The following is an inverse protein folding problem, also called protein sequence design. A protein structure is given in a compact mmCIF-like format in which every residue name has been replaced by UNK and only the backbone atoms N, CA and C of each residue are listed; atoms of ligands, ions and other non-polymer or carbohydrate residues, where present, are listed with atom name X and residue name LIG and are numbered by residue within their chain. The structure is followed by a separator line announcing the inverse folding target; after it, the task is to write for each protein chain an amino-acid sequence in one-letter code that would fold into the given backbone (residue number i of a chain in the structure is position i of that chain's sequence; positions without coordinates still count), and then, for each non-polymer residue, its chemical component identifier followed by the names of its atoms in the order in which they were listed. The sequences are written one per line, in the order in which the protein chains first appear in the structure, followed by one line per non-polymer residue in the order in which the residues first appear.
data_IF_219269184254
#
_entry.id   IF_219269184254
#
_cell.length_a   1.000
_cell.length_b   1.000
_cell.length_c   1.000
_cell.angle_alpha   90.00
_cell.angle_beta   90.00
_cell.angle_gamma   90.00
#
_symmetry.space_group_name_H-M   'P 1'
#
loop_
_entity.id
_entity.type
_entity.pdbx_description
1 polymer ?
#
# COMPACT_ATOMS: atom_id res chain seq x y z
N UNK A 1 44.19 -25.59 11.03
CA UNK A 1 43.36 -24.61 10.77
C UNK A 1 42.73 -24.88 9.09
N UNK A 2 41.28 -24.70 9.46
CA UNK A 2 40.48 -24.92 7.95
C UNK A 2 40.63 -23.54 7.32
N UNK A 3 41.06 -24.11 6.10
CA UNK A 3 40.70 -22.52 5.23
C UNK A 3 39.31 -21.96 5.05
N UNK A 4 39.49 -20.35 5.32
CA UNK A 4 38.33 -19.68 5.39
C UNK A 4 37.44 -20.14 4.44
N UNK A 5 35.99 -19.97 4.49
CA UNK A 5 34.99 -20.83 3.71
C UNK A 5 34.71 -18.83 2.95
N UNK A 6 35.07 -19.28 1.53
CA UNK A 6 34.86 -17.93 0.61
C UNK A 6 33.15 -17.60 0.49
N UNK A 7 32.48 -16.60 0.21
CA UNK A 7 31.53 -16.36 -0.22
C UNK A 7 31.11 -17.05 -1.59
N UNK A 8 30.10 -17.72 -1.72
CA UNK A 8 29.64 -18.52 -2.68
C UNK A 8 29.01 -17.82 -4.02
N UNK A 9 29.12 -15.95 -4.50
CA UNK A 9 28.45 -15.34 -5.05
C UNK A 9 28.23 -15.99 -6.60
N UNK A 10 28.40 -17.03 -7.35
CA UNK A 10 27.61 -17.99 -8.04
C UNK A 10 26.49 -18.16 -7.71
N UNK A 11 26.39 -18.79 -6.59
CA UNK A 11 25.04 -19.63 -6.01
C UNK A 11 24.38 -19.03 -5.61
N UNK A 12 24.99 -17.28 -4.78
CA UNK A 12 23.93 -16.43 -4.67
C UNK A 12 23.44 -15.61 -5.78
N UNK A 13 23.87 -15.24 -6.73
CA UNK A 13 23.25 -14.69 -7.73
C UNK A 13 22.33 -15.87 -8.43
N UNK A 14 22.75 -17.15 -8.52
CA UNK A 14 21.51 -18.01 -9.53
C UNK A 14 20.06 -17.97 -8.33
N UNK A 15 20.68 -18.25 -7.15
CA UNK A 15 19.43 -18.23 -5.77
C UNK A 15 18.62 -16.89 -6.44
N UNK A 16 19.37 -15.79 -5.92
CA UNK A 16 18.41 -14.78 -6.27
C UNK A 16 17.12 -14.72 -7.71
N UNK A 17 17.94 -15.23 -9.07
CA UNK A 17 17.41 -14.93 -9.81
C UNK A 17 16.62 -16.27 -10.12
N UNK A 18 16.62 -17.54 -8.98
CA UNK A 18 15.93 -18.63 -8.95
C UNK A 18 14.73 -18.29 -8.71
N UNK A 19 14.28 -17.38 -7.64
CA UNK A 19 13.98 -16.94 -6.51
C UNK A 19 13.87 -17.76 -5.32
N UNK A 20 14.90 -18.59 -4.92
CA UNK A 20 15.36 -19.84 -3.87
C UNK A 20 15.75 -19.66 -2.83
N UNK A 21 14.21 -19.45 -1.66
CA UNK A 21 14.43 -18.31 -0.65
C UNK A 21 15.72 -19.37 0.24
N UNK A 22 15.40 -20.19 0.46
CA UNK A 22 16.23 -21.54 1.17
C UNK A 22 17.51 -21.85 0.93
N UNK A 23 17.87 -21.32 -0.01
CA UNK A 23 19.13 -21.32 -0.73
C UNK A 23 20.06 -19.63 0.08
N UNK A 24 19.02 -18.84 -0.39
CA UNK A 24 19.28 -17.50 -0.03
C UNK A 24 19.74 -17.35 1.30
N UNK A 25 18.87 -17.90 2.39
CA UNK A 25 18.89 -17.92 4.26
C UNK A 25 20.21 -18.50 4.59
N UNK A 26 20.66 -18.99 3.67
CA UNK A 26 21.60 -20.20 3.94
C UNK A 26 22.98 -19.42 4.20
N UNK A 27 23.08 -18.16 2.92
CA UNK A 27 24.15 -17.66 2.90
C UNK A 27 24.57 -16.59 4.58
N UNK A 28 22.98 -16.36 5.05
CA UNK A 28 22.76 -15.25 6.37
C UNK A 28 23.60 -16.31 7.67
N UNK A 29 24.27 -15.33 8.12
CA UNK A 29 24.38 -15.78 9.56
C UNK A 29 23.34 -15.84 10.53
N UNK A 30 23.48 -16.47 12.01
CA UNK A 30 21.94 -16.91 12.33
C UNK A 30 21.83 -15.82 12.80
N UNK A 31 22.74 -14.68 13.21
CA UNK A 31 22.80 -13.54 14.05
C UNK A 31 22.72 -13.06 13.33
N UNK A 32 22.57 -13.02 11.86
CA UNK A 32 22.55 -11.73 11.12
C UNK A 32 21.22 -10.69 11.29
N UNK A 33 21.62 -9.37 10.69
CA UNK A 33 21.16 -8.38 10.43
C UNK A 33 20.85 -7.77 9.05
N UNK A 34 19.17 -7.19 8.49
CA UNK A 34 18.44 -7.20 7.35
C UNK A 34 18.13 -5.69 7.51
N UNK A 35 19.43 -4.37 7.10
CA UNK A 35 18.56 -3.40 6.86
C UNK A 35 17.83 -2.84 5.41
N UNK A 36 16.65 -2.84 5.37
CA UNK A 36 16.29 -1.86 4.01
C UNK A 36 15.85 -0.32 4.58
N UNK A 37 16.30 0.54 3.25
CA UNK A 37 15.47 1.42 2.97
C UNK A 37 14.98 1.98 1.64
N UNK A 38 13.57 1.68 1.39
CA UNK A 38 12.33 2.00 0.29
C UNK A 38 11.78 2.89 0.64
N UNK A 39 10.60 2.91 -0.63
CA UNK A 39 9.77 3.92 -0.72
C UNK A 39 8.65 3.50 0.89
N UNK A 40 8.47 2.96 1.25
CA UNK A 40 8.00 2.64 2.63
C UNK A 40 8.91 3.05 3.73
N UNK A 41 9.96 2.36 4.02
CA UNK A 41 10.59 2.31 5.19
C UNK A 41 11.69 3.61 4.80
N UNK A 42 11.53 4.87 5.16
CA UNK A 42 12.24 5.65 4.80
C UNK A 42 14.00 5.90 6.00
N UNK A 43 14.47 6.20 5.16
CA UNK A 43 16.37 6.49 5.94
C UNK A 43 15.87 6.89 7.40
N UNK A 44 15.14 7.55 7.81
CA UNK A 44 15.12 7.83 9.09
C UNK A 44 14.27 6.96 10.05
N UNK A 45 14.12 6.06 9.41
CA UNK A 45 13.00 4.42 9.79
C UNK A 45 13.25 3.66 9.25
N UNK A 46 14.21 2.83 8.74
CA UNK A 46 14.93 2.07 7.90
C UNK A 46 13.69 0.43 8.55
N UNK A 47 13.71 -0.53 7.69
CA UNK A 47 13.35 -1.81 7.69
C UNK A 47 14.91 -2.18 8.75
N UNK A 48 14.35 -2.76 9.58
CA UNK A 48 15.84 -3.95 10.01
C UNK A 48 14.83 -5.03 10.84
N UNK A 49 15.45 -6.21 9.97
CA UNK A 49 15.40 -7.34 10.36
C UNK A 49 16.15 -8.46 11.30
N UNK A 50 16.08 -9.07 12.30
CA UNK A 50 17.07 -9.57 12.78
C UNK A 50 17.19 -11.14 13.35
N UNK A 51 18.22 -11.92 13.13
CA UNK A 51 18.24 -13.16 12.62
C UNK A 51 17.46 -13.97 11.86
N UNK A 52 17.70 -15.34 11.74
CA UNK A 52 17.09 -16.16 10.45
C UNK A 52 15.42 -16.59 10.38
N UNK A 53 14.83 -15.89 11.55
CA UNK A 53 13.37 -16.43 11.66
C UNK A 53 13.07 -15.13 10.99
N UNK A 54 13.52 -13.77 11.25
CA UNK A 54 13.09 -12.57 10.22
C UNK A 54 13.29 -12.77 9.37
N UNK A 55 14.39 -13.10 8.43
CA UNK A 55 15.24 -12.88 7.40
C UNK A 55 14.56 -13.48 6.39
N UNK A 56 14.60 -15.10 6.66
CA UNK A 56 13.52 -16.20 6.44
C UNK A 56 12.15 -15.67 5.39
N UNK A 57 11.51 -15.08 6.78
CA UNK A 57 10.15 -14.66 6.71
C UNK A 57 9.89 -13.27 5.68
N UNK A 58 11.39 -12.70 5.33
CA UNK A 58 11.27 -11.66 4.29
C UNK A 58 11.40 -12.07 2.90
N UNK A 59 12.70 -13.32 2.70
CA UNK A 59 12.83 -14.12 1.85
C UNK A 59 11.79 -14.95 0.88
N UNK A 60 10.88 -15.72 2.19
CA UNK A 60 9.94 -16.32 1.41
C UNK A 60 8.83 -15.30 0.53
N UNK A 61 8.52 -14.26 1.24
CA UNK A 61 8.02 -13.21 0.39
C UNK A 61 8.22 -12.65 -0.56
N UNK A 62 9.60 -11.98 -0.64
CA UNK A 62 10.34 -11.61 -1.64
C UNK A 62 10.25 -12.87 -3.05
N UNK A 63 10.64 -13.80 -2.89
CA UNK A 63 11.01 -15.21 -3.78
C UNK A 63 9.29 -15.21 -3.82
N UNK A 64 8.13 -15.55 -3.28
CA UNK A 64 6.94 -15.51 -3.49
C UNK A 64 6.40 -14.67 -4.32
N UNK A 65 6.57 -13.45 -4.59
CA UNK A 65 6.05 -12.27 -5.69
C UNK A 65 6.85 -12.64 -6.73
N UNK A 66 5.66 -12.53 -7.68
CA UNK A 66 5.71 -12.76 -9.18
C UNK A 66 6.64 -11.83 -9.95
N UNK A 67 7.72 -11.34 -9.32
CA UNK A 67 8.71 -11.00 -10.30
C UNK A 67 10.08 -11.61 -10.70
N UNK A 68 10.84 -10.86 -11.31
CA UNK A 68 12.15 -11.48 -12.07
C UNK A 68 13.47 -10.52 -11.07
N UNK A 69 14.14 -11.46 -11.09
CA UNK A 69 15.03 -11.18 -9.62
C UNK A 69 16.64 -11.00 -10.97
N UNK A 70 17.70 -9.64 -11.05
CA UNK A 70 18.70 -10.07 -12.31
C UNK A 70 19.84 -9.15 -10.89
N UNK A 71 21.00 -9.88 -10.46
CA UNK A 71 22.41 -9.36 -9.79
C UNK A 71 22.93 -8.57 -11.13
N UNK A 72 23.00 -7.96 -11.60
CA UNK A 72 23.93 -7.10 -12.47
C UNK A 72 25.61 -6.87 -12.22
N UNK A 73 26.06 -5.97 -11.59
CA UNK A 73 27.55 -5.66 -10.71
C UNK A 73 27.13 -6.56 -9.41
N UNK A 74 28.21 -7.53 -8.94
CA UNK A 74 28.83 -7.73 -7.82
C UNK A 74 30.38 -7.78 -7.47
N UNK A 75 30.86 -7.25 -6.80
CA UNK A 75 32.00 -7.11 -6.09
C UNK A 75 31.78 -7.91 -4.61
N UNK A 76 33.41 -8.77 -4.73
CA UNK A 76 33.54 -9.25 -3.32
C UNK A 76 35.38 -8.88 -2.94
N UNK A 77 35.09 -8.76 -2.06
CA UNK A 77 36.95 -8.64 -0.87
C UNK A 77 36.51 -9.65 0.34
N UNK A 78 37.56 -9.32 0.97
CA UNK A 78 37.97 -10.59 1.94
C UNK A 78 37.00 -10.62 3.01
N UNK A 79 36.50 -9.03 3.44
CA UNK A 79 35.55 -8.82 4.62
C UNK A 79 34.03 -8.33 3.88
N UNK A 80 33.93 -8.50 3.03
CA UNK A 80 32.38 -8.13 2.49
C UNK A 80 32.06 -8.35 1.03
N UNK A 81 31.15 -7.81 0.57
CA UNK A 81 30.36 -7.57 -0.77
C UNK A 81 29.73 -6.39 -1.25
N UNK A 82 29.68 -6.17 -2.32
CA UNK A 82 28.07 -5.23 -2.66
C UNK A 82 27.48 -5.44 -4.08
N UNK A 83 26.51 -5.59 -4.44
CA UNK A 83 26.19 -5.85 -5.59
C UNK A 83 24.74 -4.81 -5.98
N UNK A 84 24.65 -4.71 -7.19
CA UNK A 84 23.22 -4.33 -7.86
C UNK A 84 22.03 -5.45 -8.44
N UNK A 85 21.03 -4.84 -8.16
CA UNK A 85 20.04 -5.72 -8.45
C UNK A 85 19.11 -5.00 -9.29
N UNK A 86 18.33 -5.92 -10.50
CA UNK A 86 17.36 -5.18 -10.74
C UNK A 86 16.31 -6.11 -10.62
N UNK A 87 14.99 -5.64 -10.23
CA UNK A 87 13.63 -6.90 -10.36
C UNK A 87 12.72 -6.24 -11.32
N UNK A 88 11.76 -6.40 -11.57
CA UNK A 88 10.82 -6.06 -12.96
C UNK A 88 9.69 -6.98 -12.31
N UNK A 89 8.38 -6.41 -12.13
CA UNK A 89 7.20 -7.19 -12.16
C UNK A 89 6.49 -6.64 -12.95
N UNK A 90 5.34 -8.14 -13.16
CA UNK A 90 4.75 -7.98 -14.49
C UNK A 90 3.93 -7.07 -15.95
N UNK A 91 3.72 -5.85 -14.38
CA UNK A 91 3.16 -4.42 -14.80
C UNK A 91 3.96 -3.95 -15.20
N UNK A 92 5.27 -4.31 -15.69
CA UNK A 92 6.32 -3.41 -15.87
C UNK A 92 6.85 -2.63 -14.90
N UNK A 93 6.64 -2.43 -13.52
CA UNK A 93 7.30 -1.58 -12.18
C UNK A 93 8.61 -2.23 -12.12
N UNK A 94 9.41 -1.23 -12.41
CA UNK A 94 11.14 -1.47 -11.95
C UNK A 94 11.37 -1.35 -10.80
N UNK A 95 12.69 -2.01 -9.93
CA UNK A 95 12.91 -2.04 -8.84
C UNK A 95 14.88 -1.98 -8.88
N UNK A 96 15.30 -0.91 -8.56
CA UNK A 96 16.69 -0.87 -8.51
C UNK A 96 16.97 -0.97 -7.07
N UNK A 97 17.79 -2.39 -6.35
CA UNK A 97 18.24 -2.57 -5.16
C UNK A 97 19.49 -2.61 -5.54
N UNK A 98 20.38 -1.93 -4.63
CA UNK A 98 22.04 -1.65 -4.26
C UNK A 98 22.02 -2.25 -3.13
N UNK A 99 22.97 -3.09 -2.21
CA UNK A 99 23.31 -3.66 -0.99
C UNK A 99 24.73 -4.01 -0.94
N UNK A 100 24.96 -3.41 0.19
CA UNK A 100 26.14 -4.16 1.00
C UNK A 100 26.15 -4.90 1.86
N UNK A 101 27.29 -5.57 2.07
CA UNK A 101 27.20 -7.05 2.39
C UNK A 101 28.47 -6.93 3.78
N UNK A 102 28.52 -6.91 4.98
CA UNK A 102 29.50 -7.56 5.85
C UNK A 102 29.62 -9.21 5.78
N UNK A 103 30.55 -9.60 5.54
CA UNK A 103 30.60 -11.34 5.37
C UNK A 103 32.01 -11.41 6.39
N UNK A 104 31.23 -12.73 7.55
CA UNK A 104 31.89 -13.80 8.23
C UNK A 104 31.53 -14.90 8.15
N UNK A 105 33.24 -15.60 8.17
CA UNK A 105 33.39 -16.93 7.66
C UNK A 105 32.44 -17.63 6.26
N UNK A 106 32.42 -16.65 5.33
CA UNK A 106 31.58 -17.13 4.10
C UNK A 106 29.91 -16.32 4.30
N UNK A 107 29.34 -15.95 5.41
CA UNK A 107 28.24 -15.88 5.22
C UNK A 107 28.03 -14.48 5.88
N UNK A 108 27.06 -14.03 5.46
CA UNK A 108 26.68 -12.32 5.80
C UNK A 108 25.91 -12.19 7.21
N UNK A 109 26.73 -10.87 7.81
CA UNK A 109 26.83 -10.85 9.36
C UNK A 109 25.69 -9.91 9.59
N UNK A 110 25.63 -8.67 8.05
CA UNK A 110 25.28 -7.74 7.62
C UNK A 110 24.57 -7.10 6.46
N UNK A 111 23.57 -7.08 6.16
CA UNK A 111 23.37 -6.49 4.74
C UNK A 111 22.59 -5.08 5.23
N UNK A 112 22.77 -3.96 4.51
CA UNK A 112 22.05 -2.69 3.84
C UNK A 112 21.80 -2.53 3.11
N UNK A 113 20.48 -2.46 2.64
CA UNK A 113 19.96 -2.22 1.02
C UNK A 113 18.84 -1.21 0.83
N UNK A 114 19.51 -0.42 -0.30
CA UNK A 114 18.04 0.56 -0.77
C UNK A 114 17.73 0.43 -2.31
N UNK A 115 16.69 0.25 -2.30
CA UNK A 115 15.77 0.08 -3.46
C UNK A 115 15.05 1.45 -3.77
N UNK A 116 15.09 1.66 -4.68
CA UNK A 116 14.44 2.84 -5.99
C UNK A 116 13.50 2.36 -6.51
N UNK A 117 12.49 2.84 -6.25
CA UNK A 117 11.37 1.85 -7.23
C UNK A 117 11.40 2.85 -8.31
N UNK A 118 10.53 2.28 -9.42
CA UNK A 118 9.45 3.28 -10.18
C UNK A 118 8.51 3.38 -9.48
N UNK A 119 8.67 4.24 -8.96
CA UNK A 119 7.11 4.73 -8.09
C UNK A 119 5.89 4.94 -9.36
N UNK A 120 4.88 4.51 -9.42
CA UNK A 120 3.89 4.81 -10.55
C UNK A 120 3.77 6.40 -10.06
N UNK A 121 4.55 7.12 -10.88
CA UNK A 121 4.55 8.59 -11.24
C UNK A 121 3.15 7.53 -12.08
N UNK A 122 2.41 8.13 -11.88
CA UNK A 122 0.79 8.20 -12.91
C UNK A 122 1.33 8.87 -14.24
N UNK A 123 1.75 7.53 -15.24
CA UNK A 123 2.38 7.92 -16.34
C UNK A 123 1.68 8.75 -16.66
N UNK A 124 2.26 10.09 -16.61
CA UNK A 124 2.13 11.16 -17.71
C UNK A 124 2.56 11.32 -19.22
N UNK A 125 2.51 10.05 -19.39
CA UNK A 125 1.85 9.27 -20.92
C UNK A 125 0.76 10.54 -21.16
N UNK A 126 0.76 11.66 -21.10
CA UNK A 126 -0.38 12.11 -21.61
C UNK A 126 -1.35 12.50 -20.46
N UNK A 127 -1.41 12.67 -19.93
CA UNK A 127 -2.74 13.10 -19.23
C UNK A 127 -2.98 14.45 -19.56
N UNK A 128 -4.03 14.03 -20.42
CA UNK A 128 -4.71 15.44 -20.93
C UNK A 128 -5.63 16.15 -19.95
N UNK A 129 -5.67 17.43 -20.15
CA UNK A 129 -6.59 18.22 -19.01
C UNK A 129 -8.10 17.63 -19.07
N UNK A 130 -8.52 16.96 -18.17
CA UNK A 130 -9.54 16.25 -18.10
C UNK A 130 -10.80 17.34 -17.40
N UNK A 131 -11.88 17.79 -17.48
CA UNK A 131 -13.11 17.92 -16.72
C UNK A 131 -14.53 17.23 -16.91
N UNK A 132 -14.69 16.81 -15.82
CA UNK A 132 -16.43 16.04 -15.61
C UNK A 132 -16.89 17.08 -14.76
N UNK A 133 -18.42 16.90 -15.12
CA UNK A 133 -19.52 17.61 -14.61
C UNK A 133 -20.44 16.34 -13.86
N UNK A 134 -20.53 16.55 -12.73
CA UNK A 134 -21.54 15.40 -11.81
C UNK A 134 -23.36 15.81 -12.32
N UNK A 135 -24.01 16.45 -13.00
CA UNK A 135 -24.72 16.53 -13.94
C UNK A 135 -25.31 15.33 -15.24
N UNK A 136 -23.78 14.86 -15.31
CA UNK A 136 -23.20 14.21 -16.29
C UNK A 136 -22.56 12.23 -15.56
N UNK A 137 -23.00 12.26 -14.38
CA UNK A 137 -22.06 11.06 -13.88
C UNK A 137 -21.71 9.37 -14.94
N UNK A 138 -20.34 9.09 -14.85
CA UNK A 138 -20.40 8.00 -15.12
C UNK A 138 -21.03 6.55 -14.46
N UNK A 139 -21.43 6.79 -13.51
CA UNK A 139 -22.56 5.83 -12.55
C UNK A 139 -23.08 6.68 -11.81
N UNK A 140 -24.59 6.08 -11.47
CA UNK A 140 -25.15 6.37 -10.51
C UNK A 140 -25.33 5.12 -9.73
N UNK A 141 -25.17 5.35 -8.12
CA UNK A 141 -25.64 4.08 -7.30
C UNK A 141 -27.07 4.30 -6.54
N UNK A 142 -27.88 3.64 -6.26
CA UNK A 142 -29.85 4.05 -5.80
C UNK A 142 -29.64 3.00 -4.50
N UNK A 143 -29.82 3.98 -3.21
CA UNK A 143 -30.24 2.69 -2.35
C UNK A 143 -31.52 3.50 -1.63
N UNK A 144 -31.96 2.92 -0.45
CA UNK A 144 -32.99 3.64 0.59
C UNK A 144 -32.61 4.97 1.04
N UNK A 145 -32.61 5.81 1.18
CA UNK A 145 -32.67 7.06 1.28
C UNK A 145 -31.67 7.52 0.73
N UNK A 146 -30.66 6.73 -0.28
CA UNK A 146 -29.54 7.80 -0.76
C UNK A 146 -29.20 7.25 -2.30
N UNK A 147 -28.68 8.29 -2.29
CA UNK A 147 -28.12 8.35 -3.91
C UNK A 147 -26.45 8.73 -3.89
N UNK A 148 -25.76 7.61 -4.85
CA UNK A 148 -24.37 8.03 -4.73
C UNK A 148 -23.89 8.36 -6.75
N UNK A 149 -23.52 9.79 -6.91
CA UNK A 149 -22.89 9.62 -8.34
C UNK A 149 -21.04 9.68 -8.89
N UNK A 150 -21.24 9.07 -9.40
CA UNK A 150 -19.80 8.77 -9.48
C UNK A 150 -19.03 9.40 -10.85
N UNK A 151 -17.69 9.70 -10.70
CA UNK A 151 -16.82 10.44 -11.89
C UNK A 151 -15.20 9.45 -11.64
N UNK A 152 -15.11 8.99 -13.17
CA UNK A 152 -13.79 8.46 -12.86
C UNK A 152 -12.74 9.56 -13.70
N UNK A 153 -11.86 10.52 -13.32
CA UNK A 153 -11.41 11.35 -14.07
C UNK A 153 -9.52 11.35 -13.22
N UNK A 154 -9.02 12.10 -14.11
CA UNK A 154 -7.50 11.83 -13.39
C UNK A 154 -6.94 10.35 -12.39
N UNK A 155 -7.15 9.11 -13.09
CA UNK A 155 -6.96 8.09 -12.38
C UNK A 155 -7.44 8.01 -10.85
N UNK A 156 -8.58 8.41 -10.70
CA UNK A 156 -9.31 8.58 -9.26
C UNK A 156 -10.76 8.35 -9.52
N UNK A 157 -11.39 7.96 -8.52
CA UNK A 157 -12.90 7.30 -8.36
C UNK A 157 -13.53 9.21 -7.27
N UNK A 158 -14.19 10.05 -7.45
CA UNK A 158 -14.81 10.92 -6.97
C UNK A 158 -16.26 10.72 -6.85
N UNK A 159 -16.74 10.56 -5.91
CA UNK A 159 -17.88 10.31 -5.29
C UNK A 159 -19.15 11.58 -4.94
N UNK A 160 -20.05 12.15 -5.51
CA UNK A 160 -21.04 13.05 -4.88
C UNK A 160 -22.34 12.01 -4.24
N UNK A 161 -22.54 12.19 -2.79
CA UNK A 161 -23.30 11.64 -1.84
C UNK A 161 -24.50 12.60 -1.87
N UNK A 162 -25.70 12.18 -2.01
CA UNK A 162 -27.27 12.75 -1.43
C UNK A 162 -27.76 11.70 -0.95
N UNK A 163 -27.79 11.83 0.67
CA UNK A 163 -28.78 11.26 1.43
C UNK A 163 -29.51 12.02 2.27
N UNK A 164 -31.06 11.21 2.44
CA UNK A 164 -31.98 11.75 2.41
C UNK A 164 -32.27 12.08 4.17
N UNK A 165 -32.71 13.18 5.08
CA UNK A 165 -33.25 12.85 5.96
C UNK A 165 -34.24 11.52 6.39
N UNK A 166 -33.23 11.21 7.50
CA UNK A 166 -33.56 9.35 7.91
C UNK A 166 -32.90 8.50 7.75
N UNK A 167 -31.65 9.25 6.93
CA UNK A 167 -31.00 7.94 6.32
C UNK A 167 -29.62 7.91 7.58
N UNK A 168 -29.18 6.01 7.94
CA UNK A 168 -28.39 5.78 8.09
C UNK A 168 -28.00 4.53 7.60
N UNK A 169 -26.22 4.36 7.44
CA UNK A 169 -25.62 3.49 7.15
C UNK A 169 -25.76 2.42 8.00
N UNK A 170 -26.24 2.04 8.86
CA UNK A 170 -25.97 0.41 9.41
C UNK A 170 -27.48 0.38 9.08
N UNK A 171 -28.75 0.80 8.90
CA UNK A 171 -29.57 1.13 8.35
C UNK A 171 -29.91 0.71 6.68
N UNK A 172 -29.53 1.25 5.96
CA UNK A 172 -29.94 1.19 4.96
C UNK A 172 -28.78 0.90 3.82
N UNK A 173 -26.99 0.45 4.42
CA UNK A 173 -26.17 0.31 3.67
C UNK A 173 -25.63 -1.18 4.13
N UNK A 174 -25.63 -1.03 5.39
CA UNK A 174 -25.19 -2.47 6.26
C UNK A 174 -26.04 -3.77 4.98
N UNK A 175 -27.42 -3.78 5.24
CA UNK A 175 -28.26 -5.03 4.73
C UNK A 175 -27.44 -5.53 3.18
N UNK A 176 -26.43 -4.35 2.03
CA UNK A 176 -26.54 -4.38 0.61
C UNK A 176 -24.63 -5.22 1.44
N UNK A 177 -24.01 -4.27 2.02
CA UNK A 177 -22.40 -5.29 1.88
C UNK A 177 -22.16 -5.96 2.62
N UNK A 178 -23.05 -6.40 3.83
CA UNK A 178 -22.78 -7.30 5.38
C UNK A 178 -21.90 -7.39 5.98
N UNK A 179 -21.36 -5.96 6.26
CA UNK A 179 -20.28 -5.66 6.73
C UNK A 179 -20.80 -5.26 8.45
N UNK A 180 -20.49 -5.43 9.55
CA UNK A 180 -21.34 -4.73 10.80
C UNK A 180 -20.73 -3.00 10.93
N UNK A 181 -19.79 -2.84 10.09
CA UNK A 181 -19.48 -1.39 9.80
C UNK A 181 -18.99 -1.02 8.65
N UNK A 182 -19.29 0.63 8.24
CA UNK A 182 -18.68 0.84 7.12
C UNK A 182 -17.19 0.70 7.32
N UNK A 183 -16.73 -0.07 6.32
CA UNK A 183 -15.45 -0.41 5.61
C UNK A 183 -14.39 0.34 5.06
N UNK A 184 -15.54 1.26 3.76
CA UNK A 184 -14.65 2.40 2.86
C UNK A 184 -14.15 3.37 4.19
N UNK A 185 -13.28 3.89 3.51
CA UNK A 185 -12.40 4.54 4.23
C UNK A 185 -12.75 6.38 3.16
N UNK A 186 -13.48 7.84 3.83
CA UNK A 186 -14.11 8.46 3.30
C UNK A 186 -12.99 9.84 3.27
N UNK A 187 -12.88 10.91 2.44
CA UNK A 187 -11.99 11.73 2.56
C UNK A 187 -13.02 12.69 2.12
N UNK A 188 -13.64 13.71 2.66
CA UNK A 188 -15.11 14.11 2.53
C UNK A 188 -14.83 15.33 2.50
N UNK A 189 -15.84 16.85 1.81
CA UNK A 189 -15.84 17.79 1.77
C UNK A 189 -17.69 17.79 1.79
N UNK A 190 -18.14 18.30 3.08
CA UNK A 190 -19.93 18.48 3.26
C UNK A 190 -20.48 19.56 2.68
N UNK A 191 -21.27 19.64 1.68
CA UNK A 191 -21.62 20.78 0.83
C UNK A 191 -23.18 21.10 2.20
N UNK A 192 -24.08 20.20 2.32
CA UNK A 192 -25.27 20.55 2.41
C UNK A 192 -24.99 19.73 3.39
N UNK A 193 -26.42 20.20 4.84
CA UNK A 193 -26.47 18.82 5.86
C UNK A 193 -26.07 18.95 6.56
N UNK A 194 -26.01 18.26 7.65
CA UNK A 194 -25.62 17.42 9.00
C UNK A 194 -25.23 15.85 9.02
N UNK A 195 -24.54 15.68 9.02
CA UNK A 195 -23.62 13.95 9.48
C UNK A 195 -23.18 13.86 10.89
N UNK A 196 -24.08 13.03 11.67
CA UNK A 196 -23.29 12.86 13.15
C UNK A 196 -22.43 11.25 12.27
N UNK A 197 -21.10 10.61 12.85
CA UNK A 197 -20.50 9.82 12.42
C UNK A 197 -20.18 9.68 14.26
N UNK A 198 -20.31 7.70 13.87
CA UNK A 198 -19.69 7.25 15.72
C UNK A 198 -18.96 6.61 14.63
N UNK A 199 -17.70 6.63 15.48
CA UNK A 199 -16.17 5.12 15.01
C UNK A 199 -16.81 4.49 16.10
N UNK A 200 -16.13 2.86 15.90
CA UNK A 200 -15.83 1.38 16.27
C UNK A 200 -15.41 1.73 18.01
N UNK A 201 -14.22 3.35 17.48
CA UNK A 201 -13.72 2.93 18.90
C UNK A 201 -14.51 3.93 20.07
N UNK A 202 -15.70 4.90 19.74
CA UNK A 202 -16.12 5.76 20.47
C UNK A 202 -16.66 6.73 20.11
N UNK A 203 -15.31 7.31 19.40
CA UNK A 203 -15.17 8.71 18.67
C UNK A 203 -16.26 8.78 18.11
N UNK A 204 -16.91 10.18 18.45
CA UNK A 204 -18.15 10.86 17.87
C UNK A 204 -18.31 12.17 17.55
N UNK A 205 -18.58 12.65 16.47
CA UNK A 205 -18.94 14.14 16.32
C UNK A 205 -19.58 14.12 14.71
N UNK A 206 -20.24 15.13 14.53
CA UNK A 206 -20.92 15.84 13.83
C UNK A 206 -20.25 16.66 12.77
N UNK A 207 -20.56 16.88 11.43
CA UNK A 207 -20.02 17.13 10.15
C UNK A 207 -21.23 17.83 9.44
N UNK A 208 -20.83 19.12 9.59
CA UNK A 208 -21.65 20.18 8.74
C UNK A 208 -21.53 20.81 7.70
N UNK A 209 -21.84 22.04 6.60
CA UNK A 209 -21.62 22.64 5.87
C UNK A 209 -20.18 23.23 6.00
N UNK A 210 -19.39 22.97 5.06
CA UNK A 210 -18.01 23.84 4.80
C UNK A 210 -16.61 22.94 5.50
N UNK A 211 -17.08 22.27 5.79
CA UNK A 211 -16.50 21.19 6.66
C UNK A 211 -16.07 20.11 6.13
N UNK A 212 -14.44 19.24 6.25
CA UNK A 212 -13.70 18.37 5.82
C UNK A 212 -13.71 17.11 7.07
N UNK A 213 -13.86 16.29 6.68
CA UNK A 213 -13.97 14.48 7.52
C UNK A 213 -12.81 13.64 7.18
N UNK A 214 -12.01 13.17 7.36
CA UNK A 214 -11.55 12.07 6.96
C UNK A 214 -11.75 10.27 8.30
N UNK A 215 -12.25 9.41 7.65
CA UNK A 215 -13.42 8.73 8.48
C UNK A 215 -12.88 7.40 7.93
N UNK A 216 -11.87 6.90 8.89
CA UNK A 216 -11.14 5.52 8.51
C UNK A 216 -12.18 4.03 8.57
N UNK A 217 -11.52 2.97 7.78
CA UNK A 217 -12.73 2.10 8.26
C UNK A 217 -13.04 1.89 9.61
N UNK A 218 -14.61 1.45 9.93
CA UNK A 218 -14.92 1.72 10.98
C UNK A 218 -15.49 2.24 11.62
N UNK A 219 -17.20 2.70 10.84
CA UNK A 219 -17.90 3.53 11.12
C UNK A 219 -19.36 3.31 11.05
N UNK A 220 -19.92 3.84 11.33
CA UNK A 220 -21.52 4.01 11.21
C UNK A 220 -21.51 5.77 10.88
N UNK A 221 -22.81 6.51 10.08
CA UNK A 221 -22.99 7.94 9.65
C UNK A 221 -24.55 7.56 9.45
N UNK A 222 -25.01 8.84 9.92
CA UNK A 222 -26.21 8.97 9.81
C UNK A 222 -26.95 10.84 9.88
N UNK A 223 -28.05 11.38 8.73
CA UNK A 223 -28.18 12.50 8.89
C UNK A 223 -29.02 13.22 9.58
N UNK A 224 -28.98 14.46 10.38
CA UNK A 224 -29.29 14.87 11.21
C UNK A 224 -29.72 16.10 10.95
N UNK A 225 -31.12 15.96 11.10
CA UNK A 225 -32.35 17.13 10.96
C UNK A 225 -32.57 16.42 9.77
N UNK A 226 -33.74 17.54 9.28
CA UNK A 226 -34.31 17.80 7.76
C UNK A 226 -33.76 18.05 6.22
N UNK A 227 -32.89 18.18 6.69
CA UNK A 227 -31.72 18.71 5.09
C UNK A 227 -31.07 17.75 4.59
N UNK A 228 -31.24 17.41 3.74
CA UNK A 228 -30.39 16.29 2.86
C UNK A 228 -29.15 17.02 2.92
N UNK A 229 -28.36 15.39 3.38
CA UNK A 229 -26.54 15.45 3.38
C UNK A 229 -26.23 15.35 2.02
N UNK A 230 -25.39 17.10 1.27
CA UNK A 230 -24.67 16.27 0.20
C UNK A 230 -23.13 16.63 0.53
N UNK A 231 -22.78 15.47 0.11
CA UNK A 231 -21.07 15.28 0.16
C UNK A 231 -20.58 14.85 -1.21
N UNK A 232 -19.30 15.40 -1.20
CA UNK A 232 -18.07 15.43 -2.48
C UNK A 232 -16.60 14.09 -1.79
N UNK A 233 -16.98 12.78 -1.91
CA UNK A 233 -15.32 12.28 -1.49
C UNK A 233 -14.98 11.77 -2.75
N UNK A 234 -13.31 11.87 -2.25
CA UNK A 234 -12.21 12.23 -3.40
C UNK A 234 -11.65 10.21 -2.88
N UNK A 235 -12.11 9.23 -1.55
CA UNK A 235 -11.24 8.25 -1.08
C UNK A 235 -12.24 6.97 -1.40
N UNK A 236 -13.29 6.96 -0.78
CA UNK A 236 -13.99 6.11 -0.40
C UNK A 236 -15.10 5.47 -1.33
N UNK A 237 -15.43 6.30 -2.55
CA UNK A 237 -16.54 6.19 -3.57
C UNK A 237 -16.40 4.78 -4.23
N UNK A 238 -15.42 4.44 -4.88
CA UNK A 238 -14.99 3.16 -5.94
C UNK A 238 -15.60 1.82 -5.14
N UNK A 239 -15.66 1.46 -4.02
CA UNK A 239 -16.31 0.29 -3.12
C UNK A 239 -17.54 0.59 -2.42
N UNK A 240 -18.37 1.82 -2.12
CA UNK A 240 -18.83 2.36 -1.25
C UNK A 240 -20.70 1.86 -2.19
N UNK A 241 -21.29 0.80 -1.31
CA UNK A 241 -22.60 0.49 -1.47
C UNK A 241 -22.84 -0.94 -2.80
N UNK A 242 -21.13 -1.17 -2.86
CA UNK A 242 -21.10 -2.15 -3.73
C UNK A 242 -20.90 -3.75 -2.82
#
# INVERSE_FOLDING_TARGET
MSAPTLFDAATFRRATAERDAATLLSFYTDDAELEIVDHEAQPSRPRTLHGHNEISAYLDDVCGRDMTHMVDHFVLDADGAAYSEVCEYPDGTEVRHVAVLDIRDGRIAHQSGVQAWDELTETTTGAAAERKDFARPDEVRTFEHGRVELLNIGGSTIGRYTLEPGWRWSLHVKPIVGTDWCEASHFQYQISGHMHVLMADGTNFEVGPGQVSTLPSGHDAWVIGDEPVISVDWWGATNYAK
#
